data_IF_543159739971
#
_entry.id   IF_543159739971
#
_cell.length_a   1.000
_cell.length_b   1.000
_cell.length_c   1.000
_cell.angle_alpha   90.00
_cell.angle_beta   90.00
_cell.angle_gamma   90.00
#
_symmetry.space_group_name_H-M   'P 1'
#
loop_
_entity.id
_entity.type
_entity.pdbx_description
1 polymer ?
#
# COMPACT_ATOMS: atom_id res chain seq x y z
N UNK A 1 -8.17 7.58 6.31
CA UNK A 1 -7.14 6.96 7.26
C UNK A 1 -6.03 6.90 5.64
N UNK A 2 -5.23 7.05 5.43
CA UNK A 2 -4.20 6.74 4.70
C UNK A 2 -3.29 6.10 5.21
N UNK A 3 -2.73 4.65 4.66
CA UNK A 3 -1.50 4.05 4.98
C UNK A 3 -0.80 3.79 3.41
N UNK A 4 0.64 3.57 3.82
CA UNK A 4 1.61 3.48 2.70
C UNK A 4 2.54 2.54 3.32
N UNK A 5 3.51 1.88 2.19
CA UNK A 5 4.53 0.89 2.63
C UNK A 5 5.85 1.50 1.39
N UNK A 6 6.85 2.32 1.53
CA UNK A 6 7.42 2.01 0.28
C UNK A 6 8.88 1.80 0.78
N UNK A 7 9.56 1.02 0.09
CA UNK A 7 11.30 0.58 0.04
C UNK A 7 11.66 2.14 0.13
N UNK A 8 13.20 2.08 0.46
CA UNK A 8 14.24 3.71 0.85
C UNK A 8 13.81 3.80 -0.61
N UNK A 9 14.01 5.46 -0.98
CA UNK A 9 14.03 6.19 -2.29
C UNK A 9 15.09 5.97 -2.27
N UNK A 10 15.94 5.79 -3.42
CA UNK A 10 16.98 6.01 -4.02
C UNK A 10 17.01 7.07 -5.39
N UNK A 11 18.06 8.19 -5.13
CA UNK A 11 18.20 9.17 -6.21
C UNK A 11 18.22 8.44 -7.72
N UNK A 12 17.42 9.11 -8.73
CA UNK A 12 16.82 8.53 -9.67
C UNK A 12 16.46 7.05 -10.10
N UNK A 13 15.01 7.15 -9.15
CA UNK A 13 14.13 5.84 -8.89
C UNK A 13 12.91 6.69 -10.53
N UNK A 14 12.59 5.71 -10.95
CA UNK A 14 11.79 5.80 -12.18
C UNK A 14 10.77 4.99 -11.76
N UNK A 15 9.23 6.00 -11.43
CA UNK A 15 7.72 5.21 -11.37
C UNK A 15 7.85 4.29 -12.66
N UNK A 16 7.82 2.86 -12.57
CA UNK A 16 7.63 1.95 -13.72
C UNK A 16 6.15 1.65 -13.74
N UNK A 17 5.43 1.59 -13.02
CA UNK A 17 3.58 1.37 -13.14
C UNK A 17 3.57 1.54 -11.66
N UNK A 18 2.15 1.80 -11.90
CA UNK A 18 0.73 1.75 -10.50
C UNK A 18 0.10 1.13 -10.98
N UNK A 19 -0.68 0.07 -10.11
CA UNK A 19 -1.71 -0.77 -10.48
C UNK A 19 -2.67 -1.39 -9.19
N UNK A 20 -3.65 -1.17 -9.26
CA UNK A 20 -4.38 -1.74 -7.89
C UNK A 20 -4.70 -3.23 -8.07
N UNK A 21 -4.88 -3.80 -6.92
CA UNK A 21 -5.34 -4.85 -6.44
C UNK A 21 -5.97 -5.14 -5.38
N UNK A 22 -6.26 -6.38 -5.24
CA UNK A 22 -7.24 -6.43 -3.74
C UNK A 22 -6.95 -6.89 -2.88
N UNK A 23 -7.95 -6.33 -1.54
CA UNK A 23 -7.24 -6.55 -0.40
C UNK A 23 -7.03 -8.03 0.29
N UNK A 24 -7.56 -9.13 -0.42
CA UNK A 24 -7.11 -10.43 0.01
C UNK A 24 -5.61 -10.40 -0.39
N UNK A 25 -5.67 -9.86 -1.47
CA UNK A 25 -3.76 -9.88 -2.26
C UNK A 25 -2.89 -9.54 -1.13
N UNK A 26 -3.75 -7.75 -0.68
CA UNK A 26 -2.56 -6.82 0.00
C UNK A 26 -1.98 -7.99 1.46
N UNK A 27 -2.79 -8.49 2.05
CA UNK A 27 -3.03 -9.64 3.06
C UNK A 27 -1.67 -10.65 2.88
N UNK A 28 -2.14 -11.20 2.32
CA UNK A 28 -0.82 -12.73 1.58
C UNK A 28 -0.24 -11.90 1.21
N UNK A 29 0.43 -10.79 0.41
CA UNK A 29 1.76 -10.45 0.43
C UNK A 29 2.54 -9.78 1.30
N UNK A 30 2.00 -8.98 1.67
CA UNK A 30 2.40 -7.87 3.29
C UNK A 30 2.25 -8.52 4.38
N UNK A 31 1.95 -10.25 4.64
CA UNK A 31 1.84 -11.18 6.14
C UNK A 31 2.79 -10.79 6.79
N UNK A 32 4.06 -10.80 6.60
CA UNK A 32 5.09 -10.60 7.50
C UNK A 32 5.28 -9.16 7.90
N UNK A 33 5.36 -7.68 6.87
CA UNK A 33 5.50 -6.42 7.49
C UNK A 33 3.90 -6.68 8.24
N UNK A 34 2.66 -6.60 7.94
CA UNK A 34 2.02 -6.62 8.88
C UNK A 34 1.97 -7.42 10.59
N UNK A 35 2.46 -8.47 10.48
CA UNK A 35 2.70 -9.36 11.64
C UNK A 35 3.84 -8.53 12.48
N UNK A 36 5.23 -7.75 11.74
CA UNK A 36 6.28 -7.19 12.37
C UNK A 36 5.52 -5.61 13.36
N UNK A 37 4.49 -5.20 12.65
CA UNK A 37 3.89 -3.89 13.07
C UNK A 37 2.71 -4.02 13.60
N UNK A 38 1.60 -4.79 13.85
CA UNK A 38 0.75 -5.74 14.58
C UNK A 38 0.58 -4.36 15.79
N UNK A 39 1.49 -4.65 16.92
CA UNK A 39 1.55 -3.91 17.96
C UNK A 39 1.25 -2.52 17.83
N UNK A 40 1.41 -1.53 16.86
CA UNK A 40 1.31 -0.47 16.73
C UNK A 40 0.20 0.36 15.81
N UNK A 41 -0.73 -0.39 15.51
CA UNK A 41 -2.13 -0.24 15.17
C UNK A 41 -1.83 0.13 13.41
N UNK A 42 -1.01 -0.61 12.83
CA UNK A 42 -0.31 -0.25 11.57
C UNK A 42 -1.23 -1.82 10.72
N UNK A 43 -1.79 -1.52 9.42
CA UNK A 43 -2.02 -0.07 8.59
C UNK A 43 -3.47 0.50 9.25
N UNK A 44 -3.75 -0.67 10.53
CA UNK A 44 -5.26 -0.11 10.90
C UNK A 44 -4.98 -0.70 12.03
N UNK A 45 -6.39 0.09 13.00
CA UNK A 45 -5.99 -0.98 14.34
C UNK A 45 -7.08 -2.39 14.23
N UNK A 46 -6.77 -3.40 14.53
CA UNK A 46 -7.03 -4.37 14.79
C UNK A 46 -7.22 -5.72 15.72
N UNK A 47 -8.17 -6.46 16.22
CA UNK A 47 -7.86 -7.78 17.02
C UNK A 47 -7.42 -8.86 16.32
N UNK A 48 -7.48 -9.12 14.93
CA UNK A 48 -7.51 -10.05 13.70
C UNK A 48 -7.00 -9.70 12.66
N UNK A 49 -6.26 -10.54 11.86
CA UNK A 49 -6.35 -9.94 10.39
C UNK A 49 -8.04 -10.17 9.30
N UNK A 50 -8.41 -11.10 9.72
CA UNK A 50 -10.04 -11.29 9.12
C UNK A 50 -10.73 -10.16 9.19
N UNK A 51 -10.37 -9.42 10.78
CA UNK A 51 -11.36 -8.12 11.22
C UNK A 51 -10.39 -6.86 10.18
N UNK A 52 -9.07 -7.06 9.88
CA UNK A 52 -8.45 -5.96 9.34
C UNK A 52 -9.17 -6.15 7.86
N UNK A 53 -9.54 -7.22 7.09
CA UNK A 53 -9.92 -7.48 5.96
C UNK A 53 -10.84 -6.70 5.94
N UNK A 54 -11.82 -7.51 6.70
CA UNK A 54 -13.00 -6.82 6.60
C UNK A 54 -13.75 -5.15 6.79
N UNK A 55 -12.81 -4.76 7.52
CA UNK A 55 -12.28 -2.89 8.01
C UNK A 55 -12.10 -2.78 6.38
N UNK A 56 -11.23 -3.27 5.82
CA UNK A 56 -10.32 -2.38 4.55
C UNK A 56 -11.19 -2.78 3.77
N UNK A 57 -12.17 -4.18 3.06
CA UNK A 57 -13.32 -4.30 2.50
C UNK A 57 -14.19 -3.05 2.62
N UNK A 58 -14.78 -3.09 3.74
CA UNK A 58 -16.41 -2.45 4.22
C UNK A 58 -15.55 -1.09 3.92
N UNK A 59 -14.51 -0.34 4.39
CA UNK A 59 -13.93 0.99 4.52
C UNK A 59 -13.91 1.33 2.53
N UNK A 60 -13.73 0.66 1.66
CA UNK A 60 -14.09 1.02 0.63
C UNK A 60 -12.67 1.19 0.28
N UNK A 61 -11.28 0.25 0.31
CA UNK A 61 -9.87 0.59 0.53
C UNK A 61 -9.59 -0.51 -0.89
N UNK A 62 -8.62 0.38 -1.64
CA UNK A 62 -7.88 -0.15 -2.57
C UNK A 62 -6.18 -0.27 -2.15
N UNK A 63 -5.46 -1.80 -2.83
CA UNK A 63 -4.42 -1.40 -2.71
C UNK A 63 -3.92 -1.74 -3.74
N UNK A 64 -3.03 0.21 -3.88
CA UNK A 64 -2.55 0.33 -5.06
C UNK A 64 -1.01 -0.12 -4.82
N UNK A 65 -0.09 -0.36 -6.20
CA UNK A 65 0.84 -1.23 -5.79
C UNK A 65 1.56 -0.07 -6.58
N UNK A 66 2.72 0.38 -6.41
CA UNK A 66 3.40 0.86 -6.99
C UNK A 66 5.15 -0.11 -7.04
N UNK A 67 5.12 0.39 -8.67
CA UNK A 67 6.51 -0.84 -8.76
C UNK A 67 7.70 0.91 -9.56
N UNK A 68 9.08 0.44 -9.06
CA UNK A 68 10.03 1.74 -9.42
C UNK A 68 11.30 0.73 -9.51
N UNK A 69 12.06 1.55 -10.83
CA UNK A 69 13.40 0.78 -11.18
C UNK A 69 14.14 0.67 -10.35
N UNK A 70 14.46 1.59 -8.65
CA UNK A 70 15.82 1.45 -7.86
C UNK A 70 14.96 1.69 -6.82
N UNK A 71 14.57 1.27 -5.46
CA UNK A 71 14.24 1.51 -4.09
C UNK A 71 12.75 2.41 -4.48
N UNK A 72 11.86 2.53 -3.44
CA UNK A 72 10.87 3.54 -3.99
C UNK A 72 9.66 2.35 -4.18
N UNK A 73 9.91 0.93 -4.61
CA UNK A 73 8.81 0.09 -5.05
C UNK A 73 7.72 -0.11 -2.92
N UNK A 74 6.33 -0.46 -3.44
CA UNK A 74 6.12 -0.69 -2.23
C UNK A 74 4.47 -0.24 -2.72
N UNK A 75 3.29 0.25 -1.49
CA UNK A 75 2.02 0.51 -1.85
C UNK A 75 1.30 1.54 -0.84
N UNK A 76 0.19 1.38 -1.27
CA UNK A 76 -1.19 2.51 -0.77
C UNK A 76 -2.01 1.94 -0.47
N UNK A 77 -2.09 1.99 0.56
CA UNK A 77 -4.45 1.75 1.08
C UNK A 77 -4.96 2.80 0.70
N UNK A 78 -5.80 3.36 -0.10
CA UNK A 78 -6.42 4.51 -0.21
C UNK A 78 -8.05 4.14 -0.43
N UNK A 79 -9.07 4.84 -0.55
CA UNK A 79 -10.20 4.43 -1.26
C UNK A 79 -10.56 5.25 -2.48
N UNK A 80 -9.86 6.54 -3.08
CA UNK A 80 -10.00 6.51 -4.40
C UNK A 80 -7.62 7.15 -4.68
N UNK A 81 -7.73 7.24 -5.67
CA UNK A 81 -6.36 7.88 -6.14
C UNK A 81 -6.38 8.29 -7.90
N UNK A 82 -5.62 9.35 -7.81
CA UNK A 82 -5.51 9.53 -9.43
C UNK A 82 -4.04 9.78 -9.82
N UNK A 83 -3.80 9.47 -11.21
CA UNK A 83 -2.25 9.68 -11.52
C UNK A 83 -2.23 11.18 -12.30
N UNK A 84 -1.33 12.12 -11.68
CA UNK A 84 -1.44 12.99 -12.22
C UNK A 84 -0.28 13.69 -13.30
N UNK A 85 0.09 13.41 -14.16
CA UNK A 85 1.13 13.18 -15.34
C UNK A 85 1.70 14.67 -15.33
N UNK A 86 2.92 15.22 -15.18
CA UNK A 86 3.63 16.68 -15.34
C UNK A 86 4.78 16.45 -15.60
N UNK A 87 4.67 17.54 -17.02
CA UNK A 87 6.28 17.67 -17.93
C UNK A 87 6.50 18.72 -17.12
N UNK A 88 8.20 18.08 -17.55
CA UNK A 88 9.29 18.50 -16.76
C UNK A 88 9.69 19.83 -17.66
N UNK A 89 9.57 20.97 -17.55
CA UNK A 89 9.64 21.64 -18.70
C UNK A 89 10.99 22.51 -18.78
#
# INVERSE_FOLDING_TARGET
>A
MFNHFFEHQLKGSIILDIYESDIPKFIKENSELLRQHESYGWPVMYDSIDEMEQILIEGGYKYIILMSSYGLNGWVLAKNFEIITRKIE
#
